data_IF_820069602140
#
_entry.id   IF_820069602140
#
_cell.length_a   1.000
_cell.length_b   1.000
_cell.length_c   1.000
_cell.angle_alpha   90.00
_cell.angle_beta   90.00
_cell.angle_gamma   90.00
#
_symmetry.space_group_name_H-M   'P 1'
#
loop_
_entity.id
_entity.type
_entity.pdbx_description
1 polymer ?
#
# COMPACT_ATOMS: atom_id res chain seq x y z
N UNK A 1 -3.45 30.25 2.63
CA UNK A 1 -2.26 29.19 2.77
C UNK A 1 -2.78 28.00 3.02
N UNK A 2 -2.24 26.83 2.15
CA UNK A 2 -2.58 25.61 1.95
C UNK A 2 -1.55 24.49 2.62
N UNK A 3 -0.38 24.85 2.80
CA UNK A 3 0.68 24.34 3.19
C UNK A 3 0.22 23.41 4.55
N UNK A 4 -0.98 24.34 5.35
CA UNK A 4 -1.80 23.59 6.37
C UNK A 4 -2.00 22.22 6.49
N UNK A 5 -2.33 21.87 5.69
CA UNK A 5 -3.70 21.00 5.03
C UNK A 5 -2.86 20.14 4.31
N UNK A 6 -1.36 20.02 4.09
CA UNK A 6 -0.73 19.05 3.42
C UNK A 6 -0.13 18.37 4.32
N UNK A 7 -0.02 16.60 4.76
CA UNK A 7 0.85 15.83 5.72
C UNK A 7 1.77 15.52 4.57
N UNK A 8 2.77 14.81 5.43
CA UNK A 8 3.65 14.47 5.16
C UNK A 8 3.56 13.73 3.99
N UNK A 9 4.82 12.99 3.32
CA UNK A 9 4.76 11.69 2.71
C UNK A 9 4.82 10.44 3.81
N UNK A 10 5.65 10.35 5.17
CA UNK A 10 5.34 9.63 5.75
C UNK A 10 4.25 9.69 6.63
N UNK A 11 3.53 10.60 6.78
CA UNK A 11 2.09 10.41 7.82
C UNK A 11 0.85 9.57 6.46
N UNK A 12 1.16 10.30 5.05
CA UNK A 12 0.60 9.68 4.13
C UNK A 12 0.66 8.15 4.02
N UNK A 13 1.93 7.68 4.01
CA UNK A 13 2.39 6.47 4.00
C UNK A 13 2.10 5.48 4.78
N UNK A 14 1.49 6.22 6.25
CA UNK A 14 1.24 5.56 7.68
C UNK A 14 -0.31 5.76 7.47
N UNK A 15 -0.64 6.08 7.00
CA UNK A 15 -2.36 6.12 6.17
C UNK A 15 -2.50 5.17 5.73
N UNK A 16 -1.88 5.22 4.50
CA UNK A 16 -2.48 4.35 3.71
C UNK A 16 -2.08 2.65 4.36
N UNK A 17 -1.09 2.62 4.64
CA UNK A 17 -1.12 1.51 5.43
C UNK A 17 -1.72 0.72 6.10
N UNK A 18 -2.35 1.38 7.33
CA UNK A 18 -3.59 1.32 8.26
C UNK A 18 -4.55 0.93 7.40
N UNK A 19 -4.73 2.02 6.33
CA UNK A 19 -5.98 1.43 5.79
C UNK A 19 -5.92 0.52 4.58
N UNK A 20 -4.68 0.06 4.22
CA UNK A 20 -3.96 -1.27 3.63
C UNK A 20 -5.17 -2.53 4.53
N UNK A 21 -4.33 -2.36 5.77
CA UNK A 21 -4.59 -3.31 6.71
C UNK A 21 -5.82 -4.22 7.32
N UNK A 22 -6.58 -2.50 7.42
CA UNK A 22 -7.97 -2.90 7.64
C UNK A 22 -8.60 -2.98 6.96
N UNK A 23 -8.25 -3.62 5.29
CA UNK A 23 -9.05 -4.31 3.93
C UNK A 23 -8.09 -5.15 4.27
N UNK A 24 -7.78 -5.81 4.86
CA UNK A 24 -7.00 -7.20 5.23
C UNK A 24 -5.84 -7.42 4.21
N UNK A 25 -5.34 -6.53 3.47
CA UNK A 25 -4.51 -6.63 2.45
C UNK A 25 -2.90 -7.38 3.29
N UNK A 26 -2.34 -8.52 2.45
CA UNK A 26 -1.54 -9.26 3.95
C UNK A 26 -0.03 -9.01 2.72
N UNK A 27 1.34 -9.19 3.25
CA UNK A 27 2.77 -9.08 3.11
C UNK A 27 3.16 -7.69 2.76
N UNK A 28 2.28 -6.81 3.52
CA UNK A 28 2.66 -5.38 3.33
C UNK A 28 4.17 -4.74 3.83
N UNK A 29 4.32 -4.58 2.96
CA UNK A 29 6.00 -3.72 3.22
C UNK A 29 5.49 -1.83 3.04
N UNK A 30 6.44 -1.43 3.69
CA UNK A 30 6.70 0.02 3.07
C UNK A 30 8.25 0.32 2.58
N UNK A 31 8.41 0.87 1.59
CA UNK A 31 9.80 0.65 0.61
C UNK A 31 10.55 2.09 0.77
N UNK A 32 11.42 2.73 1.43
CA UNK A 32 11.34 3.93 1.92
C UNK A 32 12.66 3.92 0.19
N UNK A 33 11.97 4.77 -1.04
CA UNK A 33 12.37 5.03 -2.30
C UNK A 33 13.07 6.51 -2.78
N UNK A 34 13.28 7.38 -1.57
CA UNK A 34 13.62 8.74 -2.06
C UNK A 34 14.56 8.97 -2.44
N UNK A 35 15.50 8.00 -1.89
CA UNK A 35 17.16 8.61 -2.80
C UNK A 35 17.37 7.61 -3.96
N UNK A 36 16.48 6.62 -3.80
CA UNK A 36 16.62 5.43 -5.58
C UNK A 36 15.85 6.18 -6.55
N UNK A 37 14.68 7.18 -6.34
CA UNK A 37 14.10 7.69 -7.52
C UNK A 37 13.64 8.99 -6.86
N UNK A 38 12.89 9.48 -8.26
CA UNK A 38 12.45 11.10 -8.08
C UNK A 38 11.12 11.41 -8.20
N UNK A 39 10.40 9.56 -8.36
CA UNK A 39 8.95 9.57 -8.79
C UNK A 39 8.33 9.61 -7.31
N UNK A 40 8.50 9.19 -6.34
CA UNK A 40 7.60 8.62 -5.12
C UNK A 40 8.88 8.97 -3.66
N UNK A 41 8.73 9.27 -2.56
CA UNK A 41 9.68 8.81 -1.14
C UNK A 41 9.23 7.51 -0.36
N UNK A 42 8.05 6.70 -1.16
CA UNK A 42 7.52 5.26 -0.78
C UNK A 42 6.68 5.07 -1.84
N UNK A 43 7.15 3.57 -1.53
CA UNK A 43 6.21 2.32 -2.21
C UNK A 43 5.52 1.54 -0.89
N UNK A 44 4.33 0.97 -1.39
CA UNK A 44 3.86 1.05 -0.01
C UNK A 44 3.40 -0.72 -1.43
N UNK A 45 3.75 -1.99 -0.64
CA UNK A 45 3.90 -2.90 -1.67
C UNK A 45 2.35 -3.99 -0.91
N UNK A 46 1.62 -4.63 -1.24
CA UNK A 46 0.41 -5.74 -0.56
C UNK A 46 -0.26 -6.34 -1.57
N UNK A 47 -0.88 -7.50 -0.91
CA UNK A 47 -1.15 -8.36 -1.47
C UNK A 47 -2.66 -8.90 -1.32
N UNK A 48 -3.76 -9.19 -1.70
CA UNK A 48 -4.75 -10.11 -2.21
C UNK A 48 -4.60 -11.22 -2.32
N UNK A 49 -5.69 -12.27 -1.81
CA UNK A 49 -5.88 -13.40 -2.59
C UNK A 49 -6.77 -13.77 -3.42
N UNK A 50 -7.46 -12.59 -3.84
CA UNK A 50 -8.37 -12.77 -5.20
C UNK A 50 -8.02 -11.31 -5.56
N UNK A 51 -8.66 -11.08 -6.70
CA UNK A 51 -8.93 -10.06 -8.05
C UNK A 51 -10.07 -9.30 -7.07
N UNK A 52 -10.70 -9.93 -6.34
CA UNK A 52 -12.26 -9.19 -5.79
C UNK A 52 -11.36 -8.32 -4.67
N UNK A 53 -10.65 -9.46 -3.71
CA UNK A 53 -9.91 -8.69 -2.71
C UNK A 53 -9.10 -7.47 -2.90
N UNK A 54 -8.22 -7.55 -4.13
CA UNK A 54 -7.47 -6.80 -4.63
C UNK A 54 -8.31 -5.42 -4.90
N UNK A 55 -9.58 -5.18 -5.66
CA UNK A 55 -9.96 -4.22 -5.86
C UNK A 55 -10.97 -3.70 -4.59
N UNK A 56 -11.46 -4.74 -3.76
CA UNK A 56 -12.18 -4.05 -2.52
C UNK A 56 -10.87 -3.31 -1.45
N UNK A 57 -9.50 -3.74 -1.86
CA UNK A 57 -8.41 -3.44 -0.64
C UNK A 57 -8.57 -1.62 -1.08
N UNK A 58 -8.29 -1.84 -2.91
CA UNK A 58 -8.00 -0.54 -3.68
C UNK A 58 -8.89 0.71 -3.21
N UNK A 59 -10.19 0.03 -3.24
CA UNK A 59 -11.35 0.73 -3.21
C UNK A 59 -11.71 1.88 -1.84
N UNK A 60 -11.26 0.44 -0.70
CA UNK A 60 -10.81 1.21 0.27
C UNK A 60 -9.95 2.11 0.74
N UNK A 61 -8.92 1.86 0.19
CA UNK A 61 -8.13 3.08 0.31
C UNK A 61 -8.33 4.38 -0.36
N UNK A 62 -8.59 4.50 -1.56
CA UNK A 62 -9.12 5.53 -2.22
C UNK A 62 -10.63 6.31 -1.18
N UNK A 63 -11.59 5.54 -0.69
CA UNK A 63 -12.37 5.72 -0.23
C UNK A 63 -12.40 6.52 0.91
N UNK A 64 -11.66 5.58 1.92
CA UNK A 64 -11.30 5.96 3.18
C UNK A 64 -10.49 7.37 3.40
N UNK A 65 -9.42 6.94 2.46
CA UNK A 65 -8.03 8.22 2.48
C UNK A 65 -8.74 9.44 1.89
N UNK A 66 -9.89 9.71 1.12
CA UNK A 66 -10.80 10.75 0.90
C UNK A 66 -11.01 11.73 2.46
N UNK A 67 -11.12 11.11 3.08
CA UNK A 67 -11.95 11.16 4.71
C UNK A 67 -11.07 12.65 4.89
N UNK A 68 -9.88 11.79 4.82
CA UNK A 68 -8.51 12.83 5.43
C UNK A 68 -7.78 13.22 4.19
N UNK A 69 -8.57 14.14 3.43
CA UNK A 69 -8.42 15.09 1.97
C UNK A 69 -7.33 14.35 1.38
N UNK A 70 -6.82 12.62 1.35
CA UNK A 70 -5.87 12.43 0.51
C UNK A 70 -6.77 11.19 -0.32
N UNK A 71 -5.91 11.90 -1.48
CA UNK A 71 -6.81 10.90 -3.13
C UNK A 71 -5.52 11.23 -4.13
N UNK A 72 -6.19 9.52 -4.71
CA UNK A 72 -5.19 9.74 -6.22
C UNK A 72 -4.86 10.57 -7.12
N UNK A 73 -3.86 10.88 -7.83
CA UNK A 73 -4.03 11.82 -8.78
C UNK A 73 -4.17 10.18 -10.61
N UNK A 74 -3.84 9.24 -9.67
CA UNK A 74 -4.10 8.28 -10.94
C UNK A 74 -4.42 6.88 -9.97
N UNK A 75 -5.35 5.80 -10.69
CA UNK A 75 -5.57 4.54 -10.38
C UNK A 75 -5.42 3.84 -11.55
N UNK A 76 -4.53 2.75 -11.73
CA UNK A 76 -4.92 1.59 -12.96
C UNK A 76 -4.97 0.32 -12.35
N UNK A 77 -5.72 -0.17 -13.15
CA UNK A 77 -5.64 -1.61 -13.11
C UNK A 77 -6.85 -2.21 -12.39
N UNK A 78 -7.83 -1.12 -12.13
CA UNK A 78 -8.65 -1.48 -10.73
C UNK A 78 -9.72 -2.55 -11.52
N UNK A 79 -9.71 -2.38 -12.95
CA UNK A 79 -10.75 -3.29 -13.50
C UNK A 79 -10.25 -4.78 -13.62
N UNK A 80 -9.50 -5.01 -13.36
CA UNK A 80 -8.74 -6.40 -13.71
C UNK A 80 -8.65 -6.84 -12.00
N UNK A 81 -8.23 -6.26 -11.50
CA UNK A 81 -7.77 -6.50 -9.97
C UNK A 81 -6.75 -7.43 -9.63
N UNK A 82 -5.64 -7.54 -10.77
CA UNK A 82 -4.29 -7.93 -10.80
C UNK A 82 -3.84 -7.56 -9.94
N UNK A 83 -3.40 -6.50 -10.39
CA UNK A 83 -2.29 -5.37 -9.96
C UNK A 83 -2.54 -4.32 -10.25
N UNK A 84 -3.24 -3.25 -9.16
CA UNK A 84 -3.80 -2.28 -9.28
C UNK A 84 -2.45 -1.23 -8.27
N UNK A 85 -2.39 -0.29 -9.17
CA UNK A 85 -1.46 0.90 -8.81
C UNK A 85 -2.22 2.37 -8.93
N UNK A 86 -2.06 2.95 -7.43
CA UNK A 86 -2.32 4.10 -6.78
C UNK A 86 -1.57 5.00 -6.65
N UNK A 87 -1.66 5.88 -7.40
CA UNK A 87 -0.43 7.15 -7.18
C UNK A 87 -1.12 7.88 -6.55
N UNK A 88 -0.44 8.28 -5.30
CA UNK A 88 -0.57 9.34 -4.15
C UNK A 88 0.06 10.67 -4.43
N UNK A 89 0.80 10.81 -5.33
CA UNK A 89 2.30 11.78 -5.55
C UNK A 89 3.59 11.35 -5.00
N UNK A 90 4.18 11.71 -4.19
CA UNK A 90 4.85 10.71 -3.08
C UNK A 90 4.87 10.09 -2.28
N UNK A 91 3.40 9.22 -2.42
CA UNK A 91 3.79 7.67 -2.07
C UNK A 91 2.49 6.64 -3.03
N UNK A 92 3.70 5.73 -3.78
CA UNK A 92 2.28 4.97 -4.79
C UNK A 92 2.56 3.50 -4.06
N UNK A 93 1.13 3.08 -3.86
CA UNK A 93 0.58 1.96 -3.42
C UNK A 93 0.28 0.94 -4.68
N UNK A 94 0.64 -0.48 -4.47
CA UNK A 94 1.10 -1.16 -5.20
C UNK A 94 -0.15 -2.54 -4.59
N UNK A 95 -0.94 -3.11 -4.93
CA UNK A 95 -2.16 -4.06 -4.80
C UNK A 95 -1.60 -4.86 -5.51
N UNK A 96 -1.47 -6.30 -5.26
CA UNK A 96 -1.31 -7.48 -6.31
C UNK A 96 -2.17 -8.25 -5.40
N UNK A 97 -2.81 -9.18 -6.50
CA UNK A 97 -2.71 -10.43 -6.26
C UNK A 97 -1.62 -11.14 -6.62
N UNK A 98 -1.99 -11.81 -5.23
CA UNK A 98 -1.00 -12.42 -4.79
C UNK A 98 0.45 -13.21 -6.03
N UNK A 99 -0.20 -14.32 -6.92
CA UNK A 99 0.39 -14.66 -8.08
C UNK A 99 1.35 -13.85 -8.61
N UNK A 100 0.65 -13.03 -8.92
CA UNK A 100 1.01 -11.71 -9.58
C UNK A 100 2.11 -11.39 -9.26
N UNK A 101 2.39 -10.44 -8.13
CA UNK A 101 3.11 -10.26 -7.29
C UNK A 101 4.26 -11.00 -7.05
N UNK A 102 4.24 -12.41 -7.51
CA UNK A 102 5.80 -13.16 -7.67
C UNK A 102 5.87 -13.38 -8.92
N UNK A 103 5.05 -13.38 -9.85
CA UNK A 103 5.54 -13.06 -11.76
C UNK A 103 6.41 -11.79 -11.82
N UNK A 104 6.08 -10.59 -11.18
CA UNK A 104 6.41 -9.61 -11.73
C UNK A 104 7.74 -9.18 -10.65
N UNK A 105 7.67 -9.98 -9.77
CA UNK A 105 8.45 -9.43 -8.63
C UNK A 105 9.14 -8.63 -8.43
N UNK A 106 8.78 -7.19 -8.02
CA UNK A 106 8.33 -6.06 -7.69
C UNK A 106 9.30 -5.81 -6.60
N UNK A 107 9.31 -6.80 -5.58
CA UNK A 107 10.34 -7.14 -4.61
C UNK A 107 11.57 -7.15 -4.80
N UNK A 108 12.01 -7.63 -5.82
CA UNK A 108 13.12 -8.00 -5.96
C UNK A 108 13.94 -6.79 -6.93
N UNK A 109 12.79 -6.34 -7.72
CA UNK A 109 13.58 -4.82 -8.36
C UNK A 109 13.88 -3.69 -7.56
N UNK A 110 13.08 -3.65 -6.52
CA UNK A 110 13.15 -2.85 -5.04
C UNK A 110 14.38 -3.34 -4.40
N UNK A 111 15.15 -4.48 -4.11
CA UNK A 111 15.46 -5.07 -3.52
C UNK A 111 16.25 -4.62 -2.75
N UNK A 112 17.02 -3.48 -3.19
CA UNK A 112 18.01 -2.58 -2.27
C UNK A 112 17.12 -1.31 -1.42
N UNK A 113 15.91 -0.68 -1.44
CA UNK A 113 15.55 0.04 -1.04
C UNK A 113 15.19 -0.32 0.41
N UNK A 114 15.28 0.36 1.54
CA UNK A 114 14.96 0.40 3.11
C UNK A 114 13.79 -0.14 2.98
N UNK A 115 13.78 -0.78 4.00
CA UNK A 115 11.95 -0.90 4.62
C UNK A 115 12.27 0.15 5.64
N UNK A 116 11.04 0.84 5.26
CA UNK A 116 10.76 1.71 6.44
C UNK A 116 10.05 1.37 7.82
N UNK A 117 10.75 1.86 9.06
CA UNK A 117 10.36 0.74 10.14
C UNK A 117 9.04 1.40 10.53
N UNK A 118 7.80 0.76 10.84
CA UNK A 118 6.88 0.90 11.26
C UNK A 118 6.26 1.11 12.67
N UNK A 119 5.56 1.86 13.10
CA UNK A 119 5.30 1.76 14.60
C UNK A 119 4.69 0.47 14.84
N UNK A 120 4.86 0.42 16.35
CA UNK A 120 5.11 -1.04 16.77
C UNK A 120 2.92 -1.07 16.67
N UNK A 121 2.23 -0.56 16.83
CA UNK A 121 1.05 -0.21 16.18
C UNK A 121 0.61 -0.73 14.83
N UNK A 122 1.76 -0.59 14.06
CA UNK A 122 1.02 -1.28 12.80
C UNK A 122 1.58 -2.73 12.52
N UNK A 123 2.88 -3.01 13.25
CA UNK A 123 3.23 -4.38 13.28
C UNK A 123 2.77 -5.25 13.96
N UNK A 124 1.76 -4.97 15.17
CA UNK A 124 0.48 -6.21 15.74
C UNK A 124 -0.29 -5.76 14.91
N UNK A 125 -0.92 -5.15 14.19
CA UNK A 125 -1.82 -5.13 13.13
C UNK A 125 -1.05 -6.26 11.65
N UNK A 126 -0.31 -6.25 11.63
CA UNK A 126 0.23 -6.99 10.65
C UNK A 126 0.11 -8.36 11.03
N UNK A 127 0.79 -8.40 12.15
CA UNK A 127 0.93 -9.97 12.33
C UNK A 127 -0.77 -10.70 13.00
N UNK A 128 -1.51 -9.66 13.61
CA UNK A 128 -2.76 -9.83 13.99
C UNK A 128 -3.52 -10.13 12.70
N UNK A 129 -3.73 -9.72 11.48
CA UNK A 129 -4.06 -10.20 10.09
C UNK A 129 -3.17 -10.90 9.45
N UNK A 130 -2.43 -11.39 9.69
CA UNK A 130 -1.32 -12.25 9.00
C UNK A 130 -1.60 -13.64 9.93
N UNK A 131 -1.58 -14.06 11.20
CA UNK A 131 -2.31 -14.95 11.66
C UNK A 131 -3.77 -15.41 11.53
N UNK A 132 -4.68 -14.17 11.20
CA UNK A 132 -6.28 -14.52 10.41
C UNK A 132 -6.00 -15.49 9.76
N UNK A 133 -4.82 -14.79 8.30
CA UNK A 133 -4.89 -14.73 6.96
C UNK A 133 -4.82 -15.85 7.35
N UNK A 134 -3.70 -17.12 7.64
CA UNK A 134 -3.33 -18.40 7.87
C UNK A 134 -4.16 -19.82 8.66
N UNK A 135 -5.28 -18.86 9.53
CA UNK A 135 -6.46 -19.31 9.90
C UNK A 135 -7.49 -19.97 8.93
N UNK A 136 -7.44 -18.84 7.90
CA UNK A 136 -8.21 -18.91 7.30
C UNK A 136 -7.79 -20.04 5.69
N UNK A 137 -6.62 -20.32 5.77
CA UNK A 137 -6.04 -21.19 4.63
C UNK A 137 -5.94 -22.56 4.89
#
# INVERSE_FOLDING_TARGET
>A
MTASNEISSWDKALLLTRLALEKKAYDLVVLDVHALTSIADYFILCSGRSDRQVQSIAQGLEENAADDGVKPYAVEGMQRGHWVLMDFSDVIVHVFYEPVREFYDLDGLWSHAPRAALPEAYTKLIEQFQIGNEQLS
#
